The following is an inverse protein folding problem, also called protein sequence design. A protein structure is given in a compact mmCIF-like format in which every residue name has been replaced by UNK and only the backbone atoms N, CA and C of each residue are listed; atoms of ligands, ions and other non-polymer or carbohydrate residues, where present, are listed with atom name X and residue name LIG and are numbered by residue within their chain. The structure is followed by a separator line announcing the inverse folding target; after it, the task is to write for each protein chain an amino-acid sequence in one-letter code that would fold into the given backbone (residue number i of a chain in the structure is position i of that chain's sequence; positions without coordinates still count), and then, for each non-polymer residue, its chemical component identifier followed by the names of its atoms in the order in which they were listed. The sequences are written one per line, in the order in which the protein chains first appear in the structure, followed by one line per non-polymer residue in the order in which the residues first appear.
data_IF_504497060158
#
_entry.id   IF_504497060158
#
_cell.length_a   1.000
_cell.length_b   1.000
_cell.length_c   1.000
_cell.angle_alpha   90.00
_cell.angle_beta   90.00
_cell.angle_gamma   90.00
#
_symmetry.space_group_name_H-M   'P 1'
#
loop_
_entity.id
_entity.type
_entity.pdbx_description
1 polymer ?
#
# COMPACT_ATOMS: atom_id res chain seq x y z
N UNK A 1 20.46 11.85 -8.81
CA UNK A 1 22.42 11.26 -8.39
C UNK A 1 22.97 12.02 -7.25
N UNK A 2 22.29 12.70 -5.90
CA UNK A 2 22.63 13.25 -4.87
C UNK A 2 22.19 12.29 -3.35
N UNK A 3 21.06 11.26 -3.76
CA UNK A 3 20.86 10.71 -2.89
C UNK A 3 21.65 9.61 -1.84
N UNK A 4 22.71 9.09 -2.70
CA UNK A 4 23.83 8.18 -2.57
C UNK A 4 24.99 8.87 -1.58
N UNK A 5 24.97 10.00 -1.34
CA UNK A 5 26.30 11.09 -1.23
C UNK A 5 26.70 11.58 0.49
N UNK A 6 25.35 12.23 -0.07
CA UNK A 6 24.68 12.60 1.54
C UNK A 6 24.26 11.39 2.55
N UNK A 7 23.75 10.42 2.29
CA UNK A 7 23.78 9.33 3.35
C UNK A 7 24.78 8.51 4.00
N UNK A 8 26.05 8.79 3.58
CA UNK A 8 27.00 7.95 4.15
C UNK A 8 27.62 8.38 5.57
N UNK A 9 27.72 9.38 5.75
CA UNK A 9 29.19 10.43 6.72
C UNK A 9 28.56 10.21 8.10
N UNK A 10 27.06 9.86 8.92
CA UNK A 10 26.71 9.78 9.94
C UNK A 10 25.62 8.53 10.40
N UNK A 11 24.98 7.60 9.28
CA UNK A 11 23.74 6.71 10.21
C UNK A 11 24.02 5.42 9.39
N UNK A 12 24.23 4.68 10.28
CA UNK A 12 24.70 3.20 9.89
C UNK A 12 22.99 2.38 10.12
N UNK A 13 23.10 1.84 8.62
CA UNK A 13 22.24 0.90 8.81
C UNK A 13 22.31 0.03 7.56
N UNK A 14 22.87 -0.78 7.66
CA UNK A 14 23.90 -1.86 6.60
C UNK A 14 22.69 -2.75 6.40
N UNK A 15 22.21 -2.63 5.47
CA UNK A 15 21.26 -3.64 4.78
C UNK A 15 21.67 -4.92 4.25
N UNK A 16 22.26 -5.35 4.71
CA UNK A 16 22.42 -7.31 4.06
C UNK A 16 21.26 -8.05 3.82
N UNK A 17 21.81 -7.90 1.97
CA UNK A 17 20.84 -8.78 0.95
C UNK A 17 21.70 -9.68 0.49
N UNK A 18 21.91 -10.95 0.90
CA UNK A 18 23.22 -12.17 0.06
C UNK A 18 21.83 -12.82 -0.99
N UNK A 19 22.48 -12.41 -2.63
CA UNK A 19 22.26 -12.56 -4.08
C UNK A 19 21.51 -14.01 -4.06
N UNK A 20 20.18 -14.23 -3.45
CA UNK A 20 19.42 -15.65 -3.61
C UNK A 20 18.44 -15.85 -4.34
N UNK A 21 17.90 -17.20 -5.00
CA UNK A 21 16.70 -17.14 -5.59
C UNK A 21 15.39 -16.43 -5.66
N UNK A 22 15.26 -15.37 -4.11
CA UNK A 22 14.41 -15.10 -3.83
C UNK A 22 14.48 -13.62 -4.19
N UNK A 23 15.97 -13.08 -4.64
CA UNK A 23 16.26 -11.65 -5.27
C UNK A 23 16.18 -12.03 -6.62
N UNK A 24 16.75 -12.99 -7.35
CA UNK A 24 16.58 -13.38 -8.44
C UNK A 24 15.11 -12.84 -8.99
N UNK A 25 14.69 -14.32 -8.56
CA UNK A 25 12.91 -14.01 -8.62
C UNK A 25 12.49 -12.91 -8.35
N UNK A 26 12.19 -12.25 -7.32
CA UNK A 26 11.95 -11.10 -7.45
C UNK A 26 12.40 -9.88 -8.21
N UNK A 27 13.33 -9.75 -8.65
CA UNK A 27 14.14 -8.96 -9.71
C UNK A 27 13.73 -9.31 -11.13
N UNK A 28 13.38 -10.76 -11.37
CA UNK A 28 12.13 -10.80 -12.23
C UNK A 28 11.15 -10.82 -12.71
N UNK A 29 10.38 -10.94 -11.57
CA UNK A 29 8.86 -10.44 -11.71
C UNK A 29 8.57 -9.07 -11.45
N UNK A 30 9.65 -7.98 -10.57
CA UNK A 30 9.33 -6.38 -11.08
C UNK A 30 9.60 -6.22 -12.32
N UNK A 31 11.03 -6.73 -12.80
CA UNK A 31 11.48 -6.20 -14.35
C UNK A 31 10.25 -6.73 -15.34
N UNK A 32 9.49 -8.20 -15.13
CA UNK A 32 8.59 -8.19 -16.20
C UNK A 32 7.24 -8.39 -15.35
N UNK A 33 6.98 -7.07 -14.60
CA UNK A 33 5.42 -6.84 -13.70
C UNK A 33 4.62 -7.92 -13.49
N UNK A 34 5.38 -9.44 -13.00
CA UNK A 34 4.50 -10.88 -13.24
C UNK A 34 3.46 -10.60 -11.74
N UNK A 35 2.61 -10.06 -12.14
CA UNK A 35 1.83 -9.92 -10.84
C UNK A 35 1.25 -11.09 -10.10
N UNK A 36 1.28 -12.29 -10.52
CA UNK A 36 0.68 -13.34 -9.92
C UNK A 36 1.98 -13.72 -8.85
N UNK A 37 3.05 -13.95 -9.47
CA UNK A 37 4.63 -14.65 -8.71
C UNK A 37 4.61 -13.27 -7.65
N UNK A 38 4.54 -12.12 -8.05
CA UNK A 38 4.39 -10.94 -6.91
C UNK A 38 3.22 -10.79 -5.67
N UNK A 39 2.57 -11.51 -5.83
CA UNK A 39 1.29 -11.77 -5.15
C UNK A 39 1.51 -12.79 -4.16
N UNK A 40 1.59 -13.79 -5.25
CA UNK A 40 2.33 -14.96 -4.53
C UNK A 40 2.97 -14.74 -3.24
N UNK A 41 4.15 -14.15 -3.42
CA UNK A 41 5.58 -13.92 -2.99
C UNK A 41 4.99 -13.19 -1.81
N UNK A 42 4.47 -12.25 -2.12
CA UNK A 42 3.77 -11.51 -0.89
C UNK A 42 2.44 -12.14 0.41
N UNK A 43 2.30 -13.16 -0.36
CA UNK A 43 1.29 -14.07 0.64
C UNK A 43 2.15 -14.69 1.36
N UNK A 44 2.90 -15.40 0.93
CA UNK A 44 4.19 -16.45 1.29
C UNK A 44 4.80 -15.71 2.50
N UNK A 45 5.63 -14.68 2.20
CA UNK A 45 6.27 -13.49 3.20
C UNK A 45 5.56 -13.32 4.63
N UNK A 46 4.08 -13.02 4.63
CA UNK A 46 3.26 -12.37 5.09
C UNK A 46 2.88 -13.36 6.14
N UNK A 47 2.74 -14.82 5.14
CA UNK A 47 2.38 -16.23 6.28
C UNK A 47 3.60 -16.49 6.80
N UNK A 48 4.62 -16.60 6.77
CA UNK A 48 5.68 -16.95 7.64
C UNK A 48 5.77 -15.89 8.92
N UNK A 49 5.75 -14.72 8.13
CA UNK A 49 5.89 -13.31 9.39
C UNK A 49 4.55 -14.06 10.45
N UNK A 50 3.57 -14.21 10.09
CA UNK A 50 2.41 -14.64 10.99
C UNK A 50 2.55 -16.08 11.55
N UNK A 51 3.45 -16.94 11.44
CA UNK A 51 3.61 -18.57 11.96
C UNK A 51 4.71 -18.10 12.96
N UNK A 52 5.58 -17.49 12.34
CA UNK A 52 7.19 -16.73 13.66
C UNK A 52 5.77 -16.07 14.68
N UNK A 53 5.63 -15.18 14.39
CA UNK A 53 4.51 -14.34 15.19
C UNK A 53 3.75 -15.40 16.09
N UNK A 54 3.02 -16.73 15.94
CA UNK A 54 2.23 -17.61 16.52
C UNK A 54 2.93 -18.09 17.21
N UNK A 55 4.30 -19.28 16.71
CA UNK A 55 5.22 -19.48 17.41
C UNK A 55 6.00 -18.68 18.27
N UNK A 56 6.67 -17.64 18.71
CA UNK A 56 6.90 -17.07 19.12
C UNK A 56 6.44 -16.17 20.58
N UNK A 57 4.85 -16.27 20.18
CA UNK A 57 3.90 -16.30 21.25
C UNK A 57 3.50 -17.17 22.15
N UNK A 58 3.46 -18.17 21.60
CA UNK A 58 3.62 -19.79 22.27
C UNK A 58 4.60 -20.04 23.08
N UNK A 59 6.12 -19.76 22.54
CA UNK A 59 7.31 -20.39 22.84
C UNK A 59 7.72 -19.37 24.00
N UNK A 60 7.73 -18.06 23.96
CA UNK A 60 7.84 -17.17 25.23
C UNK A 60 6.85 -17.21 26.49
N UNK A 61 5.39 -17.20 26.58
CA UNK A 61 4.86 -17.56 27.75
C UNK A 61 5.18 -18.70 28.28
N UNK A 62 5.68 -19.32 28.02
CA UNK A 62 5.72 -20.97 28.51
C UNK A 62 7.03 -20.91 29.61
N UNK A 63 8.40 -20.20 29.39
CA UNK A 63 9.51 -20.44 29.93
C UNK A 63 10.15 -19.48 31.04
N UNK A 64 9.57 -19.60 32.34
CA UNK A 64 10.16 -18.14 32.59
C UNK A 64 11.74 -18.19 33.67
N UNK A 65 12.24 -19.01 32.40
CA UNK A 65 13.78 -19.38 33.01
C UNK A 65 15.24 -18.93 31.86
N UNK A 66 14.91 -17.81 30.55
CA UNK A 66 16.05 -17.44 29.94
C UNK A 66 15.48 -16.79 29.17
N UNK A 67 15.27 -15.54 29.71
CA UNK A 67 14.76 -14.10 29.13
C UNK A 67 15.80 -13.76 28.47
N UNK A 68 17.35 -14.44 27.62
CA UNK A 68 18.77 -13.97 27.44
C UNK A 68 19.09 -15.18 26.96
N UNK A 69 19.49 -15.28 25.93
CA UNK A 69 20.47 -16.16 25.23
C UNK A 69 21.00 -15.75 24.02
N UNK A 70 22.22 -16.63 23.78
CA UNK A 70 22.95 -15.94 22.81
C UNK A 70 22.76 -17.17 21.26
N UNK A 71 22.75 -16.29 20.48
CA UNK A 71 22.70 -17.27 18.76
C UNK A 71 23.51 -16.62 17.76
N UNK A 72 24.45 -17.82 17.06
CA UNK A 72 25.69 -17.54 15.55
C UNK A 72 24.79 -17.68 14.75
N UNK A 73 25.53 -17.09 13.81
CA UNK A 73 25.13 -17.36 11.95
C UNK A 73 26.70 -17.15 11.56
N UNK A 74 27.38 -18.01 11.03
CA UNK A 74 28.88 -17.92 10.20
C UNK A 74 28.18 -17.54 8.46
N UNK A 75 28.82 -16.50 7.73
CA UNK A 75 28.92 -16.46 6.63
C UNK A 75 29.79 -15.67 6.06
N UNK A 76 29.55 -15.69 4.69
CA UNK A 76 30.84 -14.81 3.79
C UNK A 76 29.91 -13.43 3.42
N UNK A 77 31.05 -12.16 4.28
CA UNK A 77 30.89 -10.71 3.79
C UNK A 77 31.97 -10.26 2.76
N UNK A 78 31.03 -9.32 1.34
CA UNK A 78 32.25 -8.59 0.66
C UNK A 78 33.44 -8.07 1.54
N UNK A 79 34.50 -7.76 0.91
CA UNK A 79 35.44 -6.89 1.79
C UNK A 79 34.69 -4.98 2.31
N UNK A 80 34.13 -4.80 1.36
CA UNK A 80 33.67 -3.73 1.39
C UNK A 80 32.48 -3.58 2.47
N UNK A 81 31.62 -4.51 2.37
CA UNK A 81 30.76 -4.48 3.42
C UNK A 81 31.36 -4.24 5.00
N UNK A 82 32.27 -5.33 4.80
CA UNK A 82 33.19 -5.56 6.46
C UNK A 82 33.86 -4.14 6.87
N UNK A 83 34.37 -3.58 5.76
CA UNK A 83 35.18 -2.20 6.17
C UNK A 83 34.16 -0.82 6.22
N UNK A 84 32.85 -1.33 5.80
CA UNK A 84 31.71 -0.80 6.40
C UNK A 84 31.24 -0.89 7.54
N UNK A 85 31.20 -2.11 8.01
CA UNK A 85 30.56 -2.08 9.30
C UNK A 85 31.80 -1.90 10.31
N UNK A 86 33.02 -2.09 10.02
CA UNK A 86 33.84 -1.52 11.57
C UNK A 86 33.95 0.13 11.50
N UNK A 87 33.90 1.06 10.39
CA UNK A 87 33.51 2.19 10.16
C UNK A 87 32.75 2.75 10.98
N UNK A 88 31.17 1.71 10.65
CA UNK A 88 29.78 1.95 11.87
C UNK A 88 29.90 0.86 13.32
N UNK A 89 30.78 0.77 14.35
CA UNK A 89 30.80 0.49 15.38
C UNK A 89 29.95 0.98 16.27
N UNK A 90 29.23 0.88 16.65
CA UNK A 90 28.28 0.78 18.14
C UNK A 90 26.86 1.46 16.93
N UNK A 91 26.49 1.20 15.61
CA UNK A 91 25.95 1.32 14.95
C UNK A 91 24.68 0.29 14.80
N UNK A 92 23.56 0.25 13.63
CA UNK A 92 22.54 -0.55 13.73
C UNK A 92 22.86 -1.11 11.80
N UNK A 93 22.18 -2.52 12.26
CA UNK A 93 22.37 -3.41 11.48
C UNK A 93 20.97 -3.90 10.92
N UNK A 94 20.54 -4.27 10.41
CA UNK A 94 19.13 -5.28 9.46
C UNK A 94 19.57 -6.15 9.00
N UNK A 95 18.87 -7.18 8.95
CA UNK A 95 18.95 -8.40 7.99
C UNK A 95 17.72 -8.15 7.12
N UNK A 96 17.54 -8.23 5.66
CA UNK A 96 16.45 -7.72 4.81
C UNK A 96 15.97 -8.98 4.53
N UNK A 97 16.19 -10.55 4.68
CA UNK A 97 15.47 -11.40 4.91
C UNK A 97 15.16 -12.18 6.21
N UNK A 98 14.86 -13.35 5.97
CA UNK A 98 14.70 -13.83 7.12
C UNK A 98 16.13 -14.71 7.80
N UNK A 99 16.07 -14.20 8.48
CA UNK A 99 17.62 -14.84 9.66
C UNK A 99 17.22 -16.12 10.24
N UNK A 100 18.07 -17.06 9.91
CA UNK A 100 18.46 -18.32 10.11
C UNK A 100 19.62 -18.02 11.38
N UNK A 101 19.20 -18.32 12.51
CA UNK A 101 20.90 -18.82 13.20
C UNK A 101 20.49 -20.17 14.39
N UNK A 102 22.02 -20.48 14.96
CA UNK A 102 21.90 -21.65 15.41
C UNK A 102 22.12 -20.95 17.04
N UNK A 103 22.02 -22.18 17.79
CA UNK A 103 22.61 -21.94 19.15
C UNK A 103 23.97 -22.53 19.52
N UNK A 104 24.62 -23.25 17.96
CA UNK A 104 26.10 -23.93 17.92
C UNK A 104 26.64 -23.08 17.68
N UNK A 105 27.90 -22.71 18.02
CA UNK A 105 28.94 -22.00 18.00
C UNK A 105 29.46 -22.69 16.79
N UNK A 106 29.78 -24.06 17.05
CA UNK A 106 30.68 -24.44 16.19
C UNK A 106 30.16 -24.66 15.01
N UNK A 107 28.50 -25.18 14.82
CA UNK A 107 28.13 -25.06 13.09
C UNK A 107 27.79 -23.61 12.66
N UNK A 108 27.79 -22.56 13.59
CA UNK A 108 27.91 -21.48 12.72
C UNK A 108 29.20 -21.21 11.93
N UNK A 109 30.46 -21.09 13.14
CA UNK A 109 31.92 -21.61 12.37
C UNK A 109 32.15 -22.10 11.48
N UNK A 110 31.60 -23.03 11.32
CA UNK A 110 31.99 -23.91 10.19
C UNK A 110 31.53 -23.49 8.55
N UNK A 111 30.45 -22.65 9.08
CA UNK A 111 29.83 -21.62 7.79
C UNK A 111 31.04 -20.38 7.34
N UNK A 112 31.07 -19.83 8.34
CA UNK A 112 32.41 -18.73 8.31
C UNK A 112 33.61 -18.65 7.83
N UNK A 113 34.32 -19.98 7.88
CA UNK A 113 35.45 -20.73 7.78
C UNK A 113 35.53 -21.10 6.35
N UNK A 114 34.18 -21.87 5.63
CA UNK A 114 33.96 -22.13 4.49
C UNK A 114 34.10 -20.94 3.69
N UNK A 115 33.21 -20.31 3.93
CA UNK A 115 33.32 -18.77 2.78
C UNK A 115 34.13 -18.10 2.96
N UNK A 116 35.10 -17.85 4.54
CA UNK A 116 36.49 -18.00 3.83
C UNK A 116 37.69 -18.41 3.09
N UNK A 117 37.49 -19.48 2.71
CA UNK A 117 38.02 -20.07 1.46
C UNK A 117 37.50 -19.09 -0.20
N UNK A 118 36.95 -18.48 -0.15
CA UNK A 118 37.05 -17.64 -1.11
C UNK A 118 37.65 -16.39 -0.92
N UNK A 119 38.55 -16.10 -1.88
CA UNK A 119 39.35 -14.40 -1.95
C UNK A 119 38.89 -13.38 -2.04
N UNK A 120 37.82 -13.39 -2.67
CA UNK A 120 36.64 -12.40 -2.68
C UNK A 120 35.58 -11.70 -1.28
N UNK A 121 35.85 -13.08 -0.32
CA UNK A 121 34.99 -12.64 0.82
C UNK A 121 35.51 -12.66 2.01
N UNK A 122 35.32 -12.73 2.65
CA UNK A 122 35.72 -12.39 4.73
C UNK A 122 34.77 -13.27 5.64
N UNK A 123 34.96 -14.20 5.75
CA UNK A 123 34.29 -15.21 6.89
C UNK A 123 33.97 -14.59 8.14
N UNK A 124 32.28 -14.17 8.07
CA UNK A 124 32.53 -13.46 9.65
C UNK A 124 31.36 -14.34 10.10
N UNK A 125 31.93 -14.71 11.78
CA UNK A 125 30.92 -15.38 12.58
C UNK A 125 30.29 -14.12 13.64
N UNK A 126 28.99 -13.75 13.15
CA UNK A 126 27.87 -12.96 14.36
C UNK A 126 27.42 -13.41 15.34
N UNK A 127 27.96 -13.19 16.64
CA UNK A 127 27.55 -13.48 17.67
C UNK A 127 26.19 -12.59 18.35
N UNK A 128 25.28 -12.86 18.57
CA UNK A 128 23.99 -12.04 18.76
C UNK A 128 23.17 -12.39 19.57
N UNK A 129 23.40 -11.59 20.83
CA UNK A 129 23.02 -11.71 21.91
C UNK A 129 21.08 -11.04 22.06
N UNK A 130 20.72 -12.20 22.58
CA UNK A 130 18.91 -11.81 22.42
C UNK A 130 18.67 -11.55 23.51
N UNK A 131 17.72 -10.65 23.96
CA UNK A 131 16.56 -10.07 24.83
C UNK A 131 15.49 -10.52 24.95
N UNK A 132 14.62 -11.29 24.93
CA UNK A 132 13.61 -11.23 24.81
C UNK A 132 12.39 -10.13 25.77
N UNK A 133 12.80 -9.73 26.30
CA UNK A 133 11.72 -8.58 27.37
C UNK A 133 11.21 -7.54 26.92
N UNK A 134 12.00 -6.92 25.96
CA UNK A 134 11.77 -5.52 25.73
C UNK A 134 11.57 -5.45 23.89
N UNK A 135 11.68 -6.19 23.50
CA UNK A 135 11.80 -6.59 22.07
C UNK A 135 10.89 -6.77 21.12
N UNK A 136 9.62 -5.76 20.32
CA UNK A 136 8.74 -6.25 19.74
C UNK A 136 9.12 -7.01 18.50
N UNK A 137 10.47 -7.41 18.36
CA UNK A 137 10.79 -8.49 16.86
C UNK A 137 10.52 -9.54 17.47
N UNK A 138 10.02 -10.04 16.23
CA UNK A 138 9.21 -11.85 16.39
C UNK A 138 10.42 -12.71 15.68
N UNK A 139 10.92 -13.79 16.92
CA UNK A 139 11.87 -14.66 16.40
C UNK A 139 11.16 -16.47 16.93
N UNK A 140 11.01 -17.39 16.42
CA UNK A 140 10.77 -18.55 16.74
C UNK A 140 11.87 -19.41 16.66
N UNK A 141 11.64 -20.31 17.79
CA UNK A 141 13.05 -21.76 17.75
C UNK A 141 11.93 -22.50 16.72
N UNK A 142 12.53 -23.08 15.64
CA UNK A 142 11.97 -24.16 14.51
C UNK A 142 12.74 -25.20 14.67
N UNK A 143 13.08 -25.55 15.47
CA UNK A 143 14.01 -26.77 15.87
C UNK A 143 12.94 -28.00 15.30
N UNK A 144 12.09 -28.12 15.57
CA UNK A 144 11.08 -29.37 15.55
C UNK A 144 10.54 -29.39 14.06
N UNK A 145 10.75 -28.33 12.99
CA UNK A 145 10.43 -28.01 11.57
C UNK A 145 11.83 -27.87 10.66
N UNK A 146 12.73 -28.07 11.16
CA UNK A 146 14.15 -27.68 10.46
C UNK A 146 14.54 -28.30 10.06
N UNK A 147 15.26 -28.44 8.59
CA UNK A 147 15.74 -29.28 7.93
C UNK A 147 16.74 -30.12 8.59
N UNK A 148 17.45 -29.88 9.52
CA UNK A 148 18.64 -30.26 10.12
C UNK A 148 17.99 -30.41 11.54
N UNK A 149 17.26 -32.18 11.87
CA UNK A 149 16.78 -31.85 12.98
C UNK A 149 18.07 -32.13 14.59
N UNK A 150 18.54 -32.28 14.49
CA UNK A 150 20.08 -32.12 15.73
C UNK A 150 20.07 -30.79 15.71
N UNK A 151 19.73 -29.89 15.07
CA UNK A 151 19.93 -28.28 15.49
C UNK A 151 19.30 -27.43 15.87
N UNK A 152 19.76 -26.45 17.41
CA UNK A 152 18.89 -26.04 17.60
C UNK A 152 18.92 -24.64 16.77
N UNK A 153 18.16 -24.45 16.00
CA UNK A 153 17.77 -23.46 15.18
C UNK A 153 16.59 -22.40 15.25
N UNK A 154 17.23 -20.57 15.72
CA UNK A 154 15.86 -19.89 15.71
C UNK A 154 16.08 -19.15 14.53
N UNK A 155 14.58 -18.68 13.64
CA UNK A 155 14.23 -18.26 12.78
C UNK A 155 13.96 -16.71 13.09
N UNK A 156 14.41 -15.32 12.71
CA UNK A 156 13.89 -14.22 12.93
C UNK A 156 13.21 -14.06 12.23
N UNK A 157 11.84 -13.16 11.97
CA UNK A 157 11.60 -12.44 10.91
C UNK A 157 12.09 -11.17 10.33
N UNK A 158 11.71 -10.72 8.67
CA UNK A 158 12.22 -10.16 8.09
C UNK A 158 12.41 -8.76 8.72
N UNK A 159 13.56 -7.45 8.27
CA UNK A 159 13.83 -6.31 8.69
C UNK A 159 14.68 -6.62 10.75
N UNK A 160 14.55 -7.63 10.92
CA UNK A 160 14.93 -7.72 12.26
C UNK A 160 16.30 -6.77 12.48
N UNK A 161 16.57 -5.84 13.59
CA UNK A 161 17.45 -4.58 13.47
C UNK A 161 18.61 -5.31 14.76
N UNK A 162 19.76 -5.07 14.88
CA UNK A 162 20.54 -5.02 15.68
C UNK A 162 21.24 -4.18 15.77
N UNK A 163 22.01 -3.85 17.04
CA UNK A 163 23.24 -3.04 17.13
C UNK A 163 24.66 -3.77 17.30
N UNK A 164 25.28 -3.12 16.85
CA UNK A 164 26.60 -3.94 16.64
C UNK A 164 27.87 -2.96 17.84
N UNK A 165 27.99 -4.18 18.90
CA UNK A 165 28.61 -3.91 20.01
C UNK A 165 30.07 -4.31 19.89
N UNK A 166 30.63 -4.96 19.18
CA UNK A 166 32.82 -5.33 18.38
C UNK A 166 32.60 -5.92 17.78
N UNK A 167 33.77 -5.49 16.87
CA UNK A 167 34.14 -6.21 15.93
C UNK A 167 35.77 -7.10 16.48
N UNK A 168 35.98 -8.10 16.45
CA UNK A 168 37.09 -8.84 16.82
C UNK A 168 37.58 -9.01 15.51
N UNK A 169 38.96 -9.20 15.23
CA UNK A 169 39.47 -10.23 13.82
C UNK A 169 39.74 -11.29 14.51
N UNK A 170 39.82 -12.20 13.95
CA UNK A 170 40.23 -13.74 14.28
C UNK A 170 41.54 -14.08 14.12
N UNK A 171 42.13 -13.71 12.86
CA UNK A 171 43.92 -13.87 12.15
C UNK A 171 44.48 -12.84 12.15
N UNK A 172 45.61 -12.88 12.24
CA UNK A 172 46.37 -12.03 11.76
C UNK A 172 46.26 -11.09 10.59
N UNK A 173 46.09 -11.77 9.67
CA UNK A 173 45.31 -11.27 8.02
C UNK A 173 44.02 -10.97 7.82
N UNK A 174 43.13 -10.52 8.63
CA UNK A 174 41.98 -10.04 8.97
C UNK A 174 40.93 -10.51 7.56
N UNK A 175 40.91 -11.69 7.95
CA UNK A 175 40.44 -12.34 6.84
C UNK A 175 39.17 -13.06 7.64
N UNK A 176 39.02 -13.08 9.23
CA UNK A 176 37.68 -13.95 9.51
C UNK A 176 37.52 -12.85 10.55
N UNK A 177 36.83 -12.46 11.20
CA UNK A 177 35.98 -11.49 11.73
C UNK A 177 35.14 -12.38 13.05
N UNK A 178 34.99 -11.94 14.78
CA UNK A 178 33.90 -12.06 15.45
C UNK A 178 33.09 -11.04 15.58
N UNK A 179 32.52 -10.98 15.51
CA UNK A 179 30.83 -9.48 15.16
C UNK A 179 29.86 -10.19 16.30
N UNK A 180 30.12 -9.14 17.36
CA UNK A 180 28.89 -9.24 18.63
C UNK A 180 27.95 -8.14 18.02
N UNK A 181 26.70 -8.69 18.35
CA UNK A 181 25.69 -7.97 17.60
C UNK A 181 24.68 -8.10 19.19
N UNK A 182 23.99 -7.16 19.32
CA UNK A 182 22.78 -7.29 20.30
C UNK A 182 21.38 -7.32 19.97
N UNK A 183 20.23 -7.85 20.03
CA UNK A 183 19.19 -7.51 19.28
C UNK A 183 18.27 -6.02 20.11
N UNK A 184 17.95 -5.18 19.00
CA UNK A 184 17.38 -3.33 19.73
C UNK A 184 16.05 -4.19 20.19
N UNK A 185 15.81 -3.09 21.05
CA UNK A 185 15.00 -3.15 21.82
C UNK A 185 13.70 -1.79 21.40
N UNK A 186 12.25 -1.60 21.88
CA UNK A 186 11.67 -0.25 21.67
C UNK A 186 12.01 1.03 22.49
N UNK A 187 12.97 0.88 23.31
CA UNK A 187 13.53 2.21 23.54
C UNK A 187 14.61 2.65 22.59
N UNK A 188 15.45 1.61 21.82
CA UNK A 188 16.48 2.19 21.50
C UNK A 188 16.74 3.62 20.86
N UNK A 189 17.33 4.38 21.50
CA UNK A 189 17.24 6.17 21.15
C UNK A 189 17.70 6.07 19.30
N UNK A 190 18.32 5.43 18.84
CA UNK A 190 18.83 5.44 17.61
C UNK A 190 17.66 5.25 16.68
N UNK A 191 17.05 3.84 16.76
CA UNK A 191 15.65 3.30 15.74
C UNK A 191 14.93 4.56 16.48
N UNK A 192 14.64 4.82 18.03
CA UNK A 192 13.89 6.27 17.52
C UNK A 192 13.45 6.98 16.98
N UNK A 193 14.95 7.71 16.61
CA UNK A 193 15.38 8.68 15.96
C UNK A 193 15.40 8.57 14.48
N UNK A 194 15.73 7.57 14.13
CA UNK A 194 15.93 7.10 12.75
C UNK A 194 14.22 6.95 12.36
N UNK A 195 13.31 6.32 13.24
CA UNK A 195 11.96 5.94 13.13
C UNK A 195 11.42 7.55 12.53
N UNK A 196 11.72 8.19 13.78
CA UNK A 196 11.03 9.69 13.49
C UNK A 196 11.29 10.43 12.21
N UNK A 197 12.77 10.13 12.16
CA UNK A 197 13.46 10.93 10.76
C UNK A 197 12.51 10.43 9.47
N UNK A 198 12.28 8.94 9.59
CA UNK A 198 12.05 8.58 8.60
C UNK A 198 10.56 9.23 8.16
N UNK A 199 9.57 8.87 9.63
CA UNK A 199 8.15 9.78 9.95
C UNK A 199 8.33 11.05 9.11
N UNK A 200 9.52 11.97 9.76
CA UNK A 200 9.55 13.35 9.09
C UNK A 200 9.63 13.51 7.65
N UNK A 201 10.89 12.85 6.87
CA UNK A 201 10.94 12.90 5.95
C UNK A 201 9.87 12.32 4.93
N UNK A 202 8.91 11.05 5.56
CA UNK A 202 8.05 10.48 4.32
C UNK A 202 6.86 11.53 4.81
N UNK A 203 6.44 12.07 5.81
CA UNK A 203 5.55 12.85 6.40
C UNK A 203 5.52 14.35 7.01
N UNK A 204 6.38 14.87 5.93
CA UNK A 204 6.51 16.17 6.04
C UNK A 204 4.90 17.22 5.28
N UNK A 205 4.25 17.69 6.35
CA UNK A 205 3.07 18.39 6.60
C UNK A 205 2.18 18.13 5.52
N UNK A 206 1.20 17.40 6.15
CA UNK A 206 -0.35 16.95 5.38
C UNK A 206 -0.24 15.92 4.64
N UNK A 207 0.70 15.11 3.73
CA UNK A 207 0.72 14.41 2.50
C UNK A 207 0.92 13.32 2.89
N UNK A 208 1.80 12.65 4.17
CA UNK A 208 1.85 11.34 4.66
C UNK A 208 0.26 10.87 5.33
N UNK A 209 -0.06 11.25 6.19
CA UNK A 209 -1.41 11.09 6.68
C UNK A 209 -2.27 10.96 5.97
N UNK A 210 -2.40 11.47 4.95
CA UNK A 210 -3.25 11.42 3.85
C UNK A 210 -3.14 10.13 2.71
N UNK A 211 -2.08 10.20 2.50
CA UNK A 211 -1.58 8.97 1.86
C UNK A 211 -1.85 7.04 2.51
N UNK A 212 -1.39 7.65 3.74
CA UNK A 212 -1.79 6.33 4.96
C UNK A 212 -3.46 5.89 4.98
N UNK A 213 -3.90 7.08 4.86
CA UNK A 213 -5.40 6.57 4.98
C UNK A 213 -6.02 6.32 3.84
N UNK A 214 -5.43 6.98 2.17
CA UNK A 214 -5.48 6.03 1.30
C UNK A 214 -5.33 4.92 0.78
N UNK A 215 -4.15 4.45 1.83
CA UNK A 215 -3.48 2.93 1.51
C UNK A 215 -4.60 1.68 2.65
N UNK A 216 -4.77 2.37 3.82
CA UNK A 216 -5.80 2.24 4.24
C UNK A 216 -7.41 1.91 3.74
N UNK A 217 -7.65 2.45 3.21
CA UNK A 217 -8.96 2.89 2.34
C UNK A 217 -8.79 1.64 1.30
N UNK A 218 -8.02 1.49 0.51
CA UNK A 218 -7.37 0.29 -0.60
C UNK A 218 -7.23 -1.03 0.51
N UNK A 219 -7.43 -1.45 1.39
CA UNK A 219 -7.21 -2.18 2.51
C UNK A 219 -8.53 -2.61 3.07
N UNK A 220 -9.18 -1.93 2.90
CA UNK A 220 -10.44 -1.90 3.42
C UNK A 220 -10.82 -1.60 5.35
N UNK A 221 -9.61 -1.24 5.53
CA UNK A 221 -9.52 -0.45 7.22
C UNK A 221 -9.98 0.68 7.04
N UNK A 222 -11.31 0.84 7.57
CA UNK A 222 -12.02 2.08 7.03
C UNK A 222 -11.92 2.73 8.66
N UNK A 223 -11.89 1.69 9.95
CA UNK A 223 -12.07 2.56 10.84
C UNK A 223 -10.89 3.35 11.11
N UNK A 224 -9.82 2.78 10.79
CA UNK A 224 -8.05 3.46 10.76
C UNK A 224 -8.30 4.66 10.28
N UNK A 225 -9.00 4.48 9.29
CA UNK A 225 -8.84 5.85 8.11
C UNK A 225 -10.02 6.90 8.65
N UNK A 226 -11.16 6.45 9.44
CA UNK A 226 -12.13 7.33 10.33
C UNK A 226 -11.30 8.10 11.24
N UNK A 227 -10.27 7.31 12.39
CA UNK A 227 -9.57 7.70 13.34
C UNK A 227 -8.34 8.54 12.68
N UNK A 228 -7.61 8.54 11.34
CA UNK A 228 -6.57 9.57 11.14
C UNK A 228 -7.32 11.01 11.19
N UNK A 229 -8.07 10.82 10.06
CA UNK A 229 -8.88 11.68 9.37
C UNK A 229 -9.86 12.66 10.68
N UNK A 230 -10.32 12.30 11.90
CA UNK A 230 -10.56 12.75 13.09
C UNK A 230 -9.54 13.47 13.85
N UNK A 231 -8.42 13.07 13.62
CA UNK A 231 -6.96 13.17 13.99
C UNK A 231 -6.45 14.74 13.22
N UNK A 232 -6.47 14.23 11.98
CA UNK A 232 -6.18 15.34 11.32
C UNK A 232 -7.03 16.96 11.20
N UNK A 233 -8.34 16.49 11.50
CA UNK A 233 -9.57 17.61 11.89
C UNK A 233 -8.97 18.72 12.86
N UNK A 234 -8.56 17.56 14.02
CA UNK A 234 -8.79 18.48 15.57
C UNK A 234 -7.45 19.15 15.18
N UNK A 235 -6.36 18.92 14.68
CA UNK A 235 -5.10 19.11 14.81
C UNK A 235 -5.15 20.93 13.74
N UNK A 236 -6.36 20.90 12.58
CA UNK A 236 -6.09 21.80 11.98
C UNK A 236 -7.02 22.53 12.00
N UNK A 237 -6.71 24.04 11.84
CA UNK A 237 -7.48 25.49 11.92
C UNK A 237 -7.72 26.21 10.62
N UNK A 238 -7.47 25.31 9.42
CA UNK A 238 -7.65 25.74 8.30
C UNK A 238 -8.86 25.01 7.45
N UNK A 239 -9.60 25.92 7.48
CA UNK A 239 -11.26 25.72 6.56
C UNK A 239 -10.90 24.64 5.61
N UNK A 240 -9.84 25.15 4.23
CA UNK A 240 -9.72 24.29 3.13
C UNK A 240 -9.28 23.12 3.79
N UNK A 241 -8.28 22.97 4.44
CA UNK A 241 -8.15 21.44 4.91
C UNK A 241 -9.13 20.46 5.68
N UNK A 242 -9.97 21.41 6.33
CA UNK A 242 -11.27 20.56 6.98
C UNK A 242 -12.08 20.29 5.97
N UNK A 243 -12.42 21.12 5.15
CA UNK A 243 -13.70 21.22 3.74
C UNK A 243 -13.00 19.49 3.08
N UNK A 244 -11.71 19.30 2.89
CA UNK A 244 -10.67 18.12 2.70
C UNK A 244 -11.21 17.03 3.21
N UNK A 245 -10.99 17.21 4.37
CA UNK A 245 -11.18 16.03 5.47
C UNK A 245 -12.32 15.42 5.36
N UNK A 246 -13.16 16.43 5.76
CA UNK A 246 -14.86 16.06 5.02
C UNK A 246 -15.43 15.28 4.11
N UNK A 247 -14.82 15.61 3.00
CA UNK A 247 -14.53 15.07 1.55
C UNK A 247 -13.83 13.65 1.46
N UNK A 248 -12.58 13.58 2.66
CA UNK A 248 -12.40 12.00 2.45
C UNK A 248 -13.06 10.92 3.25
N UNK A 249 -13.38 11.47 4.56
CA UNK A 249 -14.22 11.22 5.24
C UNK A 249 -15.68 10.41 4.81
N UNK A 250 -16.22 11.24 4.14
CA UNK A 250 -17.17 11.15 3.07
C UNK A 250 -17.54 10.11 1.67
N UNK A 251 -15.70 9.93 1.56
CA UNK A 251 -15.35 9.40 0.58
C UNK A 251 -15.56 7.39 1.53
N UNK A 252 -14.53 7.60 2.61
CA UNK A 252 -14.47 6.42 3.25
C UNK A 252 -15.75 5.43 3.54
N UNK A 253 -16.86 6.60 3.92
CA UNK A 253 -18.12 5.87 4.27
C UNK A 253 -18.79 5.62 3.02
N UNK A 254 -18.54 6.27 2.10
CA UNK A 254 -19.16 5.55 0.49
C UNK A 254 -18.54 4.36 0.35
N UNK A 255 -17.50 4.48 0.59
CA UNK A 255 -16.85 2.88 -0.16
C UNK A 255 -16.92 1.44 1.02
N UNK A 256 -17.09 2.42 2.18
CA UNK A 256 -17.80 1.72 3.47
C UNK A 256 -19.75 0.98 3.07
N UNK A 257 -19.96 1.24 2.73
CA UNK A 257 -21.38 1.37 1.96
C UNK A 257 -22.68 1.99 3.57
N UNK A 258 -21.77 2.79 4.17
CA UNK A 258 -22.96 3.76 4.47
C UNK A 258 -22.93 4.91 4.05
N UNK A 259 -23.97 4.84 3.00
CA UNK A 259 -24.44 6.02 2.33
C UNK A 259 -24.67 6.99 2.90
N UNK A 260 -26.01 7.35 3.99
CA UNK A 260 -26.40 8.58 4.70
C UNK A 260 -24.85 9.10 5.26
N UNK A 261 -24.26 8.55 6.02
CA UNK A 261 -22.92 9.18 6.61
C UNK A 261 -21.90 9.91 5.93
N UNK A 262 -21.91 9.20 4.37
CA UNK A 262 -21.00 9.72 3.25
C UNK A 262 -21.69 11.13 2.51
N UNK A 263 -23.35 11.27 2.89
CA UNK A 263 -23.47 12.42 2.20
C UNK A 263 -23.46 13.44 3.55
N UNK A 264 -23.84 13.33 4.40
CA UNK A 264 -23.85 14.12 5.50
C UNK A 264 -22.00 14.59 5.89
N UNK A 265 -21.02 14.00 5.53
CA UNK A 265 -19.89 14.34 5.46
C UNK A 265 -19.22 15.33 4.26
N UNK A 266 -20.32 14.96 3.27
CA UNK A 266 -20.01 15.38 1.63
C UNK A 266 -20.63 16.61 1.96
N UNK A 267 -21.46 17.04 2.33
CA UNK A 267 -22.48 18.60 2.81
C UNK A 267 -21.85 18.94 3.57
N UNK A 268 -21.31 18.80 4.59
CA UNK A 268 -20.61 19.46 5.52
C UNK A 268 -19.03 20.19 4.80
N UNK A 269 -18.36 19.26 3.51
CA UNK A 269 -17.19 19.56 2.60
C UNK A 269 -17.83 20.98 1.84
N UNK A 270 -18.81 20.56 1.48
CA UNK A 270 -19.69 21.10 0.48
C UNK A 270 -19.56 23.01 1.33
N UNK A 271 -20.57 22.98 2.56
CA UNK A 271 -20.88 23.89 3.05
C UNK A 271 -19.77 24.93 3.67
N UNK A 272 -18.53 24.03 3.40
CA UNK A 272 -17.24 24.98 4.02
C UNK A 272 -16.35 25.51 2.73
N UNK A 273 -16.57 24.85 1.59
CA UNK A 273 -16.08 24.75 0.22
C UNK A 273 -17.04 25.79 -0.24
N UNK A 274 -17.98 26.38 -0.04
CA UNK A 274 -19.30 27.63 -0.71
C UNK A 274 -19.13 28.86 -0.08
N UNK A 275 -18.13 28.73 1.29
CA UNK A 275 -17.50 30.33 1.87
C UNK A 275 -16.25 30.69 1.89
N UNK A 276 -15.45 29.35 1.17
CA UNK A 276 -14.20 29.75 0.84
C UNK A 276 -13.86 29.90 -0.49
N UNK A 277 -14.60 29.19 -1.30
CA UNK A 277 -14.53 29.12 -3.03
C UNK A 277 -15.48 30.21 -3.59
N UNK A 278 -14.92 30.19 -4.93
CA UNK A 278 -15.85 30.86 -5.99
C UNK A 278 -16.99 29.94 -6.16
N UNK A 279 -17.90 30.06 -6.56
CA UNK A 279 -19.35 29.00 -6.47
C UNK A 279 -18.67 28.42 -8.59
N UNK A 280 -17.62 28.43 -9.38
CA UNK A 280 -17.53 27.41 -10.18
C UNK A 280 -16.00 26.59 -10.05
N UNK A 281 -16.00 26.74 -8.88
CA UNK A 281 -14.47 25.80 -8.24
C UNK A 281 -14.64 24.35 -8.15
N UNK A 282 -13.80 23.90 -8.94
CA UNK A 282 -13.82 22.15 -9.73
C UNK A 282 -13.92 21.30 -8.28
N UNK A 283 -13.37 21.85 -7.25
CA UNK A 283 -13.64 20.92 -5.66
C UNK A 283 -15.15 20.41 -5.54
N UNK A 284 -16.08 21.44 -5.71
CA UNK A 284 -17.00 21.56 -5.33
C UNK A 284 -18.02 20.63 -6.44
N UNK A 285 -17.51 20.74 -7.66
CA UNK A 285 -17.84 19.95 -8.78
C UNK A 285 -17.35 18.42 -8.53
N UNK A 286 -16.19 18.17 -7.89
CA UNK A 286 -16.24 16.82 -7.50
C UNK A 286 -16.49 16.45 -6.38
N UNK A 287 -17.57 17.56 -5.22
CA UNK A 287 -17.70 16.25 -4.17
C UNK A 287 -19.71 16.66 -4.22
N UNK A 288 -20.04 17.05 -5.54
CA UNK A 288 -21.34 17.23 -6.09
C UNK A 288 -21.02 15.49 -6.83
N UNK A 289 -20.68 15.57 -7.80
CA UNK A 289 -20.59 13.96 -8.63
C UNK A 289 -20.26 13.37 -7.45
N UNK A 290 -19.50 13.19 -6.46
CA UNK A 290 -19.66 12.01 -5.30
C UNK A 290 -20.82 11.57 -4.51
N UNK A 291 -21.43 12.77 -4.48
CA UNK A 291 -23.17 12.74 -3.65
C UNK A 291 -23.68 12.34 -4.74
N UNK A 292 -23.88 12.52 -5.83
CA UNK A 292 -24.41 11.89 -6.85
C UNK A 292 -24.04 10.52 -7.08
N UNK A 293 -22.92 10.16 -7.29
CA UNK A 293 -22.16 8.27 -7.06
C UNK A 293 -23.30 7.66 -5.97
N UNK A 294 -23.00 8.59 -4.33
CA UNK A 294 -23.28 7.94 -3.40
C UNK A 294 -25.16 7.64 -3.43
N UNK A 295 -25.85 8.64 -4.18
CA UNK A 295 -27.32 8.30 -4.50
C UNK A 295 -27.19 7.05 -5.59
N UNK A 296 -26.64 7.37 -6.64
CA UNK A 296 -26.31 6.17 -7.50
C UNK A 296 -26.18 4.75 -6.87
N UNK A 297 -25.34 4.48 -6.17
CA UNK A 297 -25.40 2.88 -5.12
C UNK A 297 -26.44 2.91 -4.41
N UNK A 298 -27.17 3.72 -4.41
CA UNK A 298 -28.76 3.76 -3.31
C UNK A 298 -29.89 3.74 -4.00
N UNK A 299 -29.43 3.59 -5.59
CA UNK A 299 -30.76 3.15 -6.85
C UNK A 299 -31.67 4.66 -6.62
N UNK A 300 -31.29 5.56 -5.87
CA UNK A 300 -32.29 7.55 -5.73
C UNK A 300 -31.48 7.68 -7.31
N UNK A 301 -32.31 7.68 -8.21
CA UNK A 301 -31.40 7.77 -9.52
C UNK A 301 -32.25 9.62 -9.66
N UNK A 302 -33.34 10.01 -9.26
CA UNK A 302 -33.61 11.30 -9.42
C UNK A 302 -32.29 12.21 -9.03
N UNK A 303 -32.09 11.88 -7.54
CA UNK A 303 -31.40 12.49 -6.88
C UNK A 303 -29.71 12.25 -7.41
N UNK A 304 -29.02 11.15 -8.20
CA UNK A 304 -28.11 10.93 -8.84
C UNK A 304 -27.96 11.98 -9.62
N UNK A 305 -29.01 12.10 -10.52
CA UNK A 305 -29.35 13.19 -11.86
C UNK A 305 -28.85 14.44 -11.25
N UNK A 306 -29.76 14.78 -10.30
CA UNK A 306 -29.91 16.51 -9.93
C UNK A 306 -27.98 16.77 -9.12
N UNK A 307 -27.24 15.69 -8.65
CA UNK A 307 -25.84 16.05 -8.34
C UNK A 307 -25.17 16.13 -9.61
N UNK A 308 -25.40 14.84 -10.63
CA UNK A 308 -24.74 15.06 -11.64
C UNK A 308 -24.18 16.23 -12.32
N UNK A 309 -25.94 16.48 -12.85
CA UNK A 309 -25.84 18.35 -13.46
C UNK A 309 -25.55 19.12 -12.60
N UNK A 310 -25.33 19.29 -11.46
CA UNK A 310 -24.87 20.50 -10.80
C UNK A 310 -23.38 19.95 -10.84
N UNK A 311 -22.84 19.02 -10.49
CA UNK A 311 -21.66 19.03 -10.88
C UNK A 311 -20.82 19.46 -12.57
N UNK A 312 -21.44 18.73 -13.51
CA UNK A 312 -21.78 18.83 -15.24
C UNK A 312 -21.64 20.57 -15.28
N UNK A 313 -22.57 21.45 -14.60
CA UNK A 313 -22.67 23.02 -14.72
C UNK A 313 -21.28 23.61 -14.22
N UNK A 314 -20.70 23.12 -13.25
CA UNK A 314 -19.21 23.54 -12.59
C UNK A 314 -18.53 23.47 -13.43
N UNK A 315 -18.43 22.36 -13.94
CA UNK A 315 -17.34 22.36 -15.29
C UNK A 315 -17.41 22.43 -16.41
N UNK A 316 -18.30 22.63 -16.56
CA UNK A 316 -18.87 23.21 -18.23
C UNK A 316 -18.33 25.05 -18.33
N UNK A 317 -18.70 25.67 -16.84
CA UNK A 317 -17.80 26.94 -16.46
C UNK A 317 -16.51 26.96 -15.96
N UNK A 318 -15.87 26.28 -15.57
CA UNK A 318 -14.77 26.42 -15.09
C UNK A 318 -13.58 25.66 -16.35
N UNK A 319 -13.74 24.88 -17.08
CA UNK A 319 -13.33 24.07 -18.01
C UNK A 319 -13.14 24.51 -19.34
N UNK A 320 -12.11 24.07 -20.33
CA UNK A 320 -12.19 24.09 -21.66
C UNK A 320 -13.19 23.09 -22.05
N UNK A 321 -14.04 23.18 -23.13
CA UNK A 321 -14.75 22.34 -24.15
C UNK A 321 -14.51 21.23 -23.93
N UNK A 322 -13.36 20.95 -23.95
CA UNK A 322 -12.85 19.65 -24.20
C UNK A 322 -12.01 18.91 -23.46
N UNK A 323 -12.61 19.19 -21.80
CA UNK A 323 -12.18 18.74 -20.72
C UNK A 323 -12.33 17.41 -20.20
N UNK A 324 -12.24 16.30 -20.15
CA UNK A 324 -12.10 15.03 -19.72
C UNK A 324 -13.30 14.77 -18.35
N UNK A 325 -12.80 15.63 -17.64
CA UNK A 325 -14.43 15.74 -16.52
C UNK A 325 -15.59 16.57 -17.01
N UNK A 326 -15.70 16.94 -17.87
CA UNK A 326 -17.44 16.88 -18.62
C UNK A 326 -17.48 15.82 -19.41
N UNK A 327 -16.46 14.82 -20.04
CA UNK A 327 -17.24 13.72 -20.22
C UNK A 327 -17.42 12.53 -19.09
N UNK A 328 -16.75 12.67 -18.22
CA UNK A 328 -17.53 11.77 -16.83
C UNK A 328 -18.21 12.32 -16.24
N UNK A 329 -18.99 13.66 -16.70
CA UNK A 329 -20.44 13.67 -16.05
C UNK A 329 -21.64 13.07 -16.82
N UNK A 330 -20.96 13.58 -18.23
CA UNK A 330 -21.92 13.01 -19.35
C UNK A 330 -22.46 11.23 -19.37
N UNK A 331 -21.30 10.94 -18.93
CA UNK A 331 -21.10 9.31 -18.62
C UNK A 331 -21.89 8.91 -17.49
N UNK A 332 -21.65 9.43 -16.00
CA UNK A 332 -22.52 8.81 -15.23
C UNK A 332 -24.19 9.39 -15.32
N UNK A 333 -24.46 10.58 -16.12
CA UNK A 333 -25.55 11.05 -16.34
C UNK A 333 -26.32 9.72 -17.18
N UNK A 334 -25.29 9.46 -18.24
CA UNK A 334 -26.37 8.53 -19.42
C UNK A 334 -26.44 7.25 -18.59
N UNK A 335 -25.38 6.78 -17.18
CA UNK A 335 -25.56 5.78 -16.85
C UNK A 335 -26.77 5.50 -15.93
N UNK A 336 -26.95 6.62 -15.34
CA UNK A 336 -28.23 6.66 -14.36
C UNK A 336 -29.43 6.87 -15.50
N UNK A 337 -29.87 7.40 -16.89
CA UNK A 337 -30.48 7.20 -17.52
C UNK A 337 -30.84 5.63 -18.04
N UNK A 338 -29.89 4.96 -18.34
CA UNK A 338 -29.80 3.70 -18.71
C UNK A 338 -30.38 2.81 -17.50
N UNK A 339 -30.02 2.94 -16.42
CA UNK A 339 -30.91 1.82 -15.29
C UNK A 339 -32.08 2.91 -14.95
N UNK A 340 -32.72 3.85 -15.53
CA UNK A 340 -34.12 4.15 -15.61
C UNK A 340 -34.77 4.21 -16.81
N UNK A 341 -34.10 2.96 -18.10
CA UNK A 341 -34.32 2.78 -18.76
C UNK A 341 -34.82 3.43 -20.12
N UNK A 342 -34.22 4.97 -19.82
CA UNK A 342 -34.15 6.20 -20.97
C UNK A 342 -33.44 6.01 -21.64
N UNK A 343 -32.96 4.88 -22.15
CA UNK A 343 -31.77 4.76 -23.49
C UNK A 343 -31.72 5.74 -24.52
N UNK A 344 -32.55 6.69 -24.90
CA UNK A 344 -32.53 7.63 -25.66
C UNK A 344 -32.02 8.95 -24.97
N UNK A 345 -32.23 9.01 -23.54
CA UNK A 345 -31.13 10.12 -23.11
C UNK A 345 -29.88 9.66 -22.79
N UNK A 346 -29.77 8.25 -22.26
CA UNK A 346 -28.87 7.31 -22.11
C UNK A 346 -27.89 7.99 -22.97
N UNK A 347 -28.11 7.67 -24.39
CA UNK A 347 -27.65 7.52 -25.75
C UNK A 347 -27.23 9.00 -26.16
N UNK A 348 -27.92 9.88 -25.87
CA UNK A 348 -27.22 11.21 -26.42
C UNK A 348 -26.36 11.60 -25.32
N UNK A 349 -26.36 11.17 -23.68
CA UNK A 349 -25.22 11.40 -22.72
C UNK A 349 -23.95 11.31 -23.44
N UNK A 350 -24.07 10.00 -24.18
CA UNK A 350 -22.55 9.27 -24.60
C UNK A 350 -22.34 9.54 -25.49
N UNK A 351 -23.54 10.02 -26.66
CA UNK A 351 -22.68 10.99 -27.95
C UNK A 351 -22.28 12.12 -27.39
N UNK A 352 -22.85 12.93 -26.94
CA UNK A 352 -22.08 14.26 -25.80
C UNK A 352 -20.41 14.07 -25.18
N UNK A 353 -20.45 12.87 -24.86
CA UNK A 353 -19.15 12.46 -24.10
C UNK A 353 -18.26 12.41 -25.15
N UNK A 354 -18.84 11.30 -26.10
CA UNK A 354 -17.73 11.09 -27.33
C UNK A 354 -17.09 12.19 -28.38
N UNK A 355 -18.26 13.07 -28.53
CA UNK A 355 -17.65 14.47 -29.15
C UNK A 355 -16.84 15.26 -28.01
N UNK A 356 -17.14 15.34 -26.83
CA UNK A 356 -15.65 15.79 -26.25
C UNK A 356 -14.37 15.42 -26.13
N UNK A 357 -14.55 14.27 -26.07
CA UNK A 357 -13.58 12.77 -25.97
C UNK A 357 -12.69 13.20 -27.55
N UNK A 358 -13.62 13.62 -28.55
CA UNK A 358 -13.18 13.66 -30.37
C UNK A 358 -12.24 14.65 -30.57
N UNK A 359 -12.40 15.76 -29.94
CA UNK A 359 -12.00 16.97 -29.78
C UNK A 359 -10.83 17.04 -29.12
N UNK A 360 -10.13 15.77 -27.82
CA UNK A 360 -8.90 15.48 -27.07
C UNK A 360 -8.51 14.43 -27.40
N UNK A 361 -8.65 13.72 -28.49
CA UNK A 361 -8.07 12.53 -28.71
C UNK A 361 -7.85 12.18 -30.22
N UNK A 362 -6.61 12.10 -30.93
CA UNK A 362 -6.28 11.29 -32.38
C UNK A 362 -7.35 10.21 -32.59
N UNK A 363 -7.96 10.33 -33.87
CA UNK A 363 -9.02 9.62 -34.49
C UNK A 363 -9.12 8.12 -34.07
N UNK A 364 -7.70 7.39 -33.73
CA UNK A 364 -7.82 5.77 -33.40
C UNK A 364 -6.69 5.92 -32.00
N UNK A 365 -7.57 6.67 -31.33
CA UNK A 365 -7.23 6.29 -29.95
C UNK A 365 -8.38 5.41 -29.31
N UNK A 366 -7.74 4.57 -28.80
CA UNK A 366 -8.30 3.33 -27.75
C UNK A 366 -9.44 3.29 -26.83
N UNK A 367 -9.34 4.39 -26.25
CA UNK A 367 -10.52 5.44 -25.36
C UNK A 367 -11.94 5.46 -26.19
N UNK A 368 -11.68 5.44 -27.39
CA UNK A 368 -12.72 6.15 -28.64
C UNK A 368 -13.94 4.91 -28.64
N UNK A 369 -13.20 3.52 -28.67
CA UNK A 369 -13.50 1.96 -28.83
C UNK A 369 -14.30 1.65 -27.52
N UNK A 370 -14.39 2.34 -26.43
CA UNK A 370 -15.77 2.37 -24.84
C UNK A 370 -16.60 2.68 -25.79
N UNK A 371 -16.64 4.07 -26.18
CA UNK A 371 -18.09 4.71 -25.95
C UNK A 371 -19.06 4.00 -27.40
N UNK A 372 -18.17 3.80 -28.12
CA UNK A 372 -18.49 3.22 -29.72
C UNK A 372 -19.05 1.54 -28.80
N UNK A 373 -18.97 1.07 -28.58
CA UNK A 373 -19.11 -0.09 -27.41
C UNK A 373 -20.54 -0.07 -26.54
N UNK A 374 -20.34 1.31 -26.21
CA UNK A 374 -21.62 1.81 -25.07
C UNK A 374 -23.14 2.01 -25.91
N UNK A 375 -22.53 2.71 -26.87
CA UNK A 375 -23.21 3.27 -27.82
C UNK A 375 -24.47 1.92 -28.54
N UNK A 376 -23.60 0.74 -29.39
CA UNK A 376 -24.03 -0.58 -29.89
C UNK A 376 -24.43 -1.23 -28.73
N UNK A 377 -24.50 -1.30 -27.12
CA UNK A 377 -24.79 -2.02 -25.59
C UNK A 377 -26.35 -1.22 -25.68
N UNK A 378 -26.30 -0.08 -25.77
CA UNK A 378 -27.61 0.80 -25.68
C UNK A 378 -28.29 0.86 -26.60
N UNK A 379 -27.99 0.85 -28.05
CA UNK A 379 -28.65 0.72 -29.22
C UNK A 379 -29.26 -0.62 -29.19
N UNK A 380 -28.73 -1.67 -28.81
CA UNK A 380 -29.41 -3.10 -28.72
C UNK A 380 -29.93 -3.51 -27.71
N UNK A 381 -29.97 -2.73 -26.97
CA UNK A 381 -30.91 -3.02 -25.34
C UNK A 381 -32.26 -2.24 -25.65
N UNK A 382 -32.51 -1.06 -26.42
CA UNK A 382 -32.86 -0.06 -27.34
C UNK A 382 -34.25 -1.08 -28.15
N UNK A 383 -33.35 -1.87 -29.20
CA UNK A 383 -34.00 -2.06 -30.04
C UNK A 383 -34.83 -3.57 -29.74
N UNK A 384 -33.98 -4.33 -28.56
CA UNK A 384 -34.58 -5.31 -28.18
C UNK A 384 -36.03 -5.85 -27.61
N UNK A 385 -35.92 -4.68 -26.15
CA UNK A 385 -37.50 -3.63 -25.53
C UNK A 385 -38.34 -3.19 -26.51
N UNK A 386 -38.17 -2.43 -27.70
CA UNK A 386 -39.65 -2.17 -28.84
C UNK A 386 -39.76 -3.68 -29.19
N UNK A 387 -38.77 -4.69 -29.24
CA UNK A 387 -39.43 -5.79 -30.07
C UNK A 387 -40.81 -6.07 -29.10
N UNK A 388 -40.06 -6.76 -27.53
CA UNK A 388 -40.66 -6.76 -27.10
C UNK A 388 -41.81 -6.42 -27.01
N UNK A 389 -42.09 -4.79 -26.30
CA UNK A 389 -43.41 -4.29 -26.15
C UNK A 389 -44.12 -4.67 -27.81
N UNK A 390 -43.71 -4.58 -29.17
CA UNK A 390 -44.27 -5.34 -30.06
C UNK A 390 -44.90 -6.39 -30.08
N UNK A 391 -43.92 -7.35 -29.28
CA UNK A 391 -45.03 -8.79 -29.38
C UNK A 391 -45.84 -8.85 -28.08
N UNK A 392 -45.61 -8.28 -26.61
CA UNK A 392 -46.56 -7.86 -26.43
C UNK A 392 -48.26 -7.36 -26.36
N UNK A 393 -47.71 -6.66 -27.14
CA UNK A 393 -49.01 -5.66 -28.12
C UNK A 393 -49.86 -6.33 -28.98
N UNK A 394 -48.93 -7.35 -29.81
CA UNK A 394 -49.64 -8.27 -30.97
C UNK A 394 -50.37 -9.69 -30.34
N UNK A 395 -49.77 -10.11 -29.20
CA UNK A 395 -50.07 -10.70 -28.54
C UNK A 395 -51.78 -10.45 -27.58
N UNK A 396 -51.42 -9.52 -27.23
CA UNK A 396 -52.77 -9.21 -26.07
C UNK A 396 -53.65 -8.48 -26.91
N UNK A 397 -53.68 -8.29 -28.13
CA UNK A 397 -54.52 -7.91 -29.18
C UNK A 397 -55.10 -9.03 -29.88
N UNK A 398 -54.37 -10.47 -30.08
CA UNK A 398 -55.22 -11.50 -30.64
C UNK A 398 -55.65 -12.63 -29.49
N UNK A 399 -55.79 -11.90 -28.13
CA UNK A 399 -56.12 -12.75 -26.91
C UNK A 399 -58.16 -11.57 -26.77
N UNK A 400 -58.05 -10.75 -27.60
CA UNK A 400 -59.44 -9.71 -26.73
C UNK A 400 -60.49 -9.79 -28.52
N UNK A 401 -60.41 -10.90 -29.56
CA UNK A 401 -61.07 -10.48 -30.67
C UNK A 401 -61.43 -12.58 -30.58
#
# INVERSE_FOLDING_TARGET
MIFEQTYSEKTPIWWYTYEGFLQSMLSRAVRLLDVDILIRMGFFIRDIHRHIQQLHSEQIKTTDSDKSFTVYRGQGLSIADVEKMIKTKNGLISFNNFLSTSKSRSNALRFALEAAKNPDLVGILFIMDINSSHSSTYFASITDVSYQHEENEILFSMHTIFRIVDIKPMDEHNRRYEIKLTLTNDNDKDLTLLTNRIRDETYSNSTGWHKLAEILLKMGEYAKVEDIYKTLYDETTDESKKAYIYHQLGFAKDEQGTYQEAIVYYEKSIDIKEKILPSNHLSLATSYNNIGQTFYHMADYSKALLFFEKALEIRLQALPENHSGITDCYQNIGLVHYNMGDYMKALSCIEKALEVQKTSLLHNHPDLAYYYNNIGSISKTNISKNLLIIVVIFSSTILVN
#
